data_IF_516825633352
#
_entry.id   IF_516825633352
#
_cell.length_a   1.000
_cell.length_b   1.000
_cell.length_c   1.000
_cell.angle_alpha   90.00
_cell.angle_beta   90.00
_cell.angle_gamma   90.00
#
_symmetry.space_group_name_H-M   'P 1'
#
loop_
_entity.id
_entity.type
_entity.pdbx_description
1 polymer ?
#
# COMPACT_ATOMS: atom_id res chain seq x y z
N UNK A 1 -12.92 -12.54 17.13
CA UNK A 1 -11.67 -11.12 16.12
C UNK A 1 -10.43 -11.38 16.76
N UNK A 2 -10.13 -10.73 18.17
CA UNK A 2 -8.88 -10.58 19.08
C UNK A 2 -8.20 -11.59 19.18
N UNK A 3 -9.30 -12.22 19.63
CA UNK A 3 -8.91 -13.56 20.20
C UNK A 3 -8.47 -14.82 18.93
N UNK A 4 -8.99 -14.83 18.10
CA UNK A 4 -9.38 -15.48 16.77
C UNK A 4 -7.74 -15.30 15.71
N UNK A 5 -7.23 -13.95 16.01
CA UNK A 5 -5.88 -13.72 15.76
C UNK A 5 -4.63 -14.49 16.17
N UNK A 6 -5.01 -13.75 17.50
CA UNK A 6 -3.76 -14.24 18.79
C UNK A 6 -3.54 -15.89 18.53
N UNK A 7 -4.30 -16.59 18.08
CA UNK A 7 -4.72 -18.13 18.19
C UNK A 7 -4.06 -18.40 16.66
N UNK A 8 -4.23 -17.53 16.19
CA UNK A 8 -3.76 -17.63 14.37
C UNK A 8 -1.99 -17.36 14.44
N UNK A 9 -1.91 -16.56 14.80
CA UNK A 9 -0.57 -15.74 15.22
C UNK A 9 0.49 -16.88 15.58
N UNK A 10 0.08 -17.82 16.83
CA UNK A 10 0.94 -18.87 17.58
C UNK A 10 0.39 -19.78 16.60
N UNK A 11 -0.08 -20.48 15.94
CA UNK A 11 -0.31 -21.22 14.83
C UNK A 11 0.27 -21.13 14.12
N UNK A 12 0.99 -19.84 13.71
CA UNK A 12 2.22 -19.45 12.16
C UNK A 12 3.60 -19.69 13.37
N UNK A 13 3.10 -18.86 14.62
CA UNK A 13 4.79 -19.14 15.15
C UNK A 13 5.41 -20.81 15.04
N UNK A 14 4.70 -21.79 15.46
CA UNK A 14 4.85 -23.05 15.34
C UNK A 14 4.97 -23.66 14.31
N UNK A 15 4.39 -22.99 13.02
CA UNK A 15 4.75 -23.31 11.22
C UNK A 15 6.13 -22.66 10.75
N UNK A 16 6.08 -23.31 9.29
CA UNK A 16 7.13 -22.90 8.31
C UNK A 16 7.12 -21.31 8.33
N UNK A 17 5.97 -20.59 8.74
CA UNK A 17 6.02 -18.90 8.72
C UNK A 17 6.08 -18.61 9.94
N UNK A 18 7.19 -18.82 11.03
CA UNK A 18 7.47 -18.28 12.07
C UNK A 18 7.80 -16.30 11.71
N UNK A 19 8.30 -16.40 10.73
CA UNK A 19 8.90 -14.78 10.27
C UNK A 19 7.79 -13.87 10.14
N UNK A 20 6.43 -14.30 9.42
CA UNK A 20 5.08 -13.69 9.23
C UNK A 20 4.96 -13.70 10.77
N UNK A 21 4.87 -14.90 11.85
CA UNK A 21 4.28 -14.36 13.61
C UNK A 21 4.87 -13.19 13.73
N UNK A 22 6.04 -13.54 13.83
CA UNK A 22 7.56 -12.48 14.55
C UNK A 22 6.65 -11.02 13.96
N UNK A 23 6.82 -10.84 12.28
CA UNK A 23 6.02 -9.64 11.76
C UNK A 23 4.54 -9.26 12.36
N UNK A 24 3.73 -10.04 12.46
CA UNK A 24 2.42 -9.82 13.10
C UNK A 24 2.69 -9.63 14.23
N UNK A 25 3.15 -9.68 15.35
CA UNK A 25 3.72 -9.49 16.36
C UNK A 25 3.93 -8.14 17.12
N UNK A 26 5.00 -7.99 16.11
CA UNK A 26 5.85 -6.76 16.01
C UNK A 26 4.79 -5.55 15.37
N UNK A 27 4.09 -5.33 14.43
CA UNK A 27 2.86 -4.90 14.32
C UNK A 27 1.41 -4.93 14.90
N UNK A 28 1.62 -5.53 15.93
CA UNK A 28 0.22 -5.33 16.42
C UNK A 28 -0.85 -4.15 16.96
N UNK A 29 0.01 -3.51 17.29
CA UNK A 29 -0.97 -2.13 17.60
C UNK A 29 -1.06 -1.37 16.60
N UNK A 30 -0.24 -1.12 15.54
CA UNK A 30 -1.13 -0.54 14.45
C UNK A 30 -1.88 -1.48 13.62
N UNK A 31 -2.09 -2.43 13.61
CA UNK A 31 -3.10 -3.40 13.20
C UNK A 31 -4.12 -3.29 13.97
N UNK A 32 -4.53 -3.66 15.40
CA UNK A 32 -5.17 -3.52 16.16
C UNK A 32 -5.81 -1.59 16.34
N UNK A 33 -4.93 -0.75 15.70
CA UNK A 33 -5.55 0.51 15.52
C UNK A 33 -6.03 1.06 14.14
N UNK A 34 -6.18 0.04 13.15
CA UNK A 34 -6.97 -0.09 12.31
C UNK A 34 -8.37 -0.40 12.38
N UNK A 35 -8.74 -1.10 13.32
CA UNK A 35 -10.06 -1.79 13.40
C UNK A 35 -10.74 -0.31 13.94
N UNK A 36 -10.31 0.91 14.66
CA UNK A 36 -10.86 2.26 15.39
C UNK A 36 -11.18 3.12 13.88
N UNK A 37 -10.62 2.62 13.14
CA UNK A 37 -10.90 3.78 11.78
C UNK A 37 -11.40 3.10 10.33
N UNK A 38 -12.54 3.46 10.12
CA UNK A 38 -13.16 3.40 8.66
C UNK A 38 -12.19 3.69 7.16
N UNK A 39 -11.02 3.39 7.63
CA UNK A 39 -9.97 4.26 6.36
C UNK A 39 -9.53 3.01 5.69
N UNK A 40 -9.12 3.43 4.44
CA UNK A 40 -9.12 1.80 3.95
C UNK A 40 -7.44 2.46 3.62
N UNK A 41 -6.50 1.57 2.68
CA UNK A 41 -5.76 1.92 2.04
C UNK A 41 -6.16 2.35 -0.07
N UNK A 42 -7.10 2.02 -0.26
CA UNK A 42 -7.70 2.11 -1.62
C UNK A 42 -7.33 3.24 -2.08
N UNK A 43 -6.86 4.26 -1.91
CA UNK A 43 -6.21 5.31 -2.55
C UNK A 43 -4.61 5.65 -2.76
N UNK A 44 -4.55 5.33 -1.54
CA UNK A 44 -2.96 4.73 -1.92
C UNK A 44 -2.75 3.23 -3.07
N UNK A 45 -3.02 2.53 -3.03
CA UNK A 45 -3.09 1.31 -3.72
C UNK A 45 -3.78 2.26 -5.20
N UNK A 46 -4.56 2.69 -5.39
CA UNK A 46 -4.97 3.62 -6.71
C UNK A 46 -3.39 3.97 -7.32
N UNK A 47 -3.14 5.36 -6.58
CA UNK A 47 -1.90 5.50 -6.59
C UNK A 47 -0.95 4.68 -7.12
N UNK A 48 -0.14 3.60 -6.31
CA UNK A 48 0.54 2.77 -6.98
C UNK A 48 0.10 2.09 -8.06
N UNK A 49 -0.89 1.40 -8.51
CA UNK A 49 -1.57 0.89 -9.42
C UNK A 49 -1.16 1.90 -10.48
N UNK A 50 -1.63 3.38 -10.92
CA UNK A 50 -1.55 4.21 -11.83
C UNK A 50 0.18 4.51 -11.85
N UNK A 51 0.72 4.62 -10.77
CA UNK A 51 2.44 4.93 -11.26
C UNK A 51 3.38 3.80 -11.69
N UNK A 52 2.16 2.33 -11.61
CA UNK A 52 3.54 1.22 -12.16
C UNK A 52 2.74 0.99 -13.31
N UNK A 53 1.36 1.43 -14.00
CA UNK A 53 1.01 1.77 -15.29
C UNK A 53 1.90 2.90 -15.89
N UNK A 54 2.18 3.88 -15.15
CA UNK A 54 3.20 4.87 -16.02
C UNK A 54 4.85 4.30 -16.52
N UNK A 55 4.98 3.87 -15.41
CA UNK A 55 6.20 2.72 -15.78
C UNK A 55 6.09 1.74 -16.48
N UNK A 56 5.02 0.70 -16.87
CA UNK A 56 4.92 -0.13 -17.42
C UNK A 56 4.66 0.55 -19.51
N UNK A 57 3.89 1.38 -19.12
CA UNK A 57 3.81 2.40 -20.40
C UNK A 57 4.94 3.00 -21.18
N UNK A 58 6.27 3.19 -19.92
CA UNK A 58 7.41 3.83 -20.68
C UNK A 58 8.51 2.84 -20.76
N UNK A 59 7.90 1.61 -20.57
CA UNK A 59 9.09 0.74 -20.25
C UNK A 59 10.28 1.20 -19.60
N UNK A 60 10.02 1.39 -18.42
CA UNK A 60 10.43 1.56 -17.66
C UNK A 60 11.19 3.04 -17.89
N UNK A 61 11.66 4.35 -16.50
CA UNK A 61 12.93 5.06 -16.35
C UNK A 61 14.04 4.80 -15.84
N UNK A 62 14.59 5.75 -16.61
CA UNK A 62 15.80 6.03 -16.80
C UNK A 62 16.46 7.18 -15.71
N UNK A 63 15.52 7.90 -15.65
CA UNK A 63 15.86 9.38 -14.91
C UNK A 63 14.40 9.10 -13.96
N UNK A 64 14.80 9.59 -13.06
CA UNK A 64 13.99 9.87 -11.92
C UNK A 64 12.82 11.48 -11.98
N UNK A 65 13.70 12.44 -12.70
CA UNK A 65 12.69 13.13 -12.69
C UNK A 65 11.81 13.20 -13.84
N UNK A 66 12.31 12.87 -15.23
CA UNK A 66 11.05 12.36 -15.44
C UNK A 66 9.78 11.48 -15.42
N UNK A 67 10.28 10.26 -14.40
CA UNK A 67 9.25 9.55 -13.84
C UNK A 67 8.45 10.54 -12.78
N UNK A 68 8.97 11.26 -11.69
CA UNK A 68 7.95 12.26 -10.86
C UNK A 68 7.38 13.35 -11.75
N UNK A 69 7.47 14.01 -12.88
CA UNK A 69 7.20 14.36 -13.83
C UNK A 69 5.86 13.77 -14.60
N UNK A 70 5.55 12.70 -14.74
CA UNK A 70 4.37 12.16 -15.14
C UNK A 70 3.62 11.52 -14.01
N UNK A 71 3.98 10.87 -12.96
CA UNK A 71 3.70 10.62 -11.79
C UNK A 71 2.11 12.59 -11.16
N UNK A 72 3.19 13.24 -11.45
CA UNK A 72 2.89 14.46 -10.60
C UNK A 72 1.56 14.99 -11.87
N UNK A 73 2.34 14.93 -13.26
CA UNK A 73 0.75 15.23 -14.15
C UNK A 73 -0.39 14.33 -14.25
N UNK A 74 -0.28 12.99 -13.41
CA UNK A 74 -1.15 12.44 -14.14
C UNK A 74 -2.01 11.21 -12.76
N UNK A 75 -1.21 11.85 -11.40
CA UNK A 75 -1.81 11.25 -10.43
C UNK A 75 -1.92 12.38 -9.69
N UNK A 76 -2.04 14.06 -9.96
CA UNK A 76 -1.83 15.21 -9.61
C UNK A 76 -2.83 16.14 -9.91
N UNK A 77 -3.55 15.68 -10.61
CA UNK A 77 -4.77 16.68 -11.44
C UNK A 77 -5.72 16.18 -11.15
N UNK A 78 -6.72 16.66 -10.52
CA UNK A 78 -7.78 16.85 -9.51
C UNK A 78 -8.90 16.82 -10.84
N UNK A 79 -9.01 16.77 -12.04
CA UNK A 79 -10.06 16.87 -13.13
C UNK A 79 -10.37 18.13 -13.96
N UNK A 80 -9.79 18.97 -13.21
CA UNK A 80 -10.54 20.53 -13.99
C UNK A 80 -9.18 20.92 -15.19
N UNK A 81 -9.87 20.93 -15.86
CA UNK A 81 -9.65 21.59 -17.20
C UNK A 81 -9.94 23.31 -17.44
N UNK A 82 -9.37 24.03 -17.03
CA UNK A 82 -9.55 25.34 -16.89
C UNK A 82 -8.97 25.70 -18.50
N UNK A 83 -10.04 25.53 -19.25
CA UNK A 83 -10.16 26.00 -20.67
C UNK A 83 -10.35 27.46 -20.42
N UNK A 84 -9.08 28.60 -20.82
CA UNK A 84 -9.12 29.58 -21.32
C UNK A 84 -9.71 29.92 -22.26
#
# INVERSE_FOLDING_TARGET
>A
LIPDLLRLIDQFAASPLKSLADTLTSWLEPVARMWRFSRNNGITEGFHTKMEMISRRAFGFRNFHNYRLRVLALCGWNGVINRV
#
